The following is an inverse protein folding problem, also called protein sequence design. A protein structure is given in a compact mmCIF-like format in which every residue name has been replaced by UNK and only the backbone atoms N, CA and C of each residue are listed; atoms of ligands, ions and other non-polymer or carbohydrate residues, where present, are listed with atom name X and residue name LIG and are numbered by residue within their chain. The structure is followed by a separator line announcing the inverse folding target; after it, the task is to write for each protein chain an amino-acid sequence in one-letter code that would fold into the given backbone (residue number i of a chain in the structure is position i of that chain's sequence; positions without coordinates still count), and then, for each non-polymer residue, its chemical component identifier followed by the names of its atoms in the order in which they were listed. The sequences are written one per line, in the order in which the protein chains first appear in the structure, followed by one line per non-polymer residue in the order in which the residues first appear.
data_IF_008702896937
#
_entry.id   IF_008702896937
#
_cell.length_a   1.000
_cell.length_b   1.000
_cell.length_c   1.000
_cell.angle_alpha   90.00
_cell.angle_beta   90.00
_cell.angle_gamma   90.00
#
_symmetry.space_group_name_H-M   'P 1'
#
loop_
_entity.id
_entity.type
_entity.pdbx_description
1 polymer ?
2 non-polymer ?
3 water ?
#
# COMPACT_ATOMS: atom_id res chain seq x y z
N UNK A 1 20.85 -23.25 -2.74
CA UNK A 1 20.90 -23.40 -4.19
C UNK A 1 19.51 -23.63 -4.77
N UNK A 2 18.58 -24.04 -3.92
CA UNK A 2 17.17 -24.15 -4.31
C UNK A 2 16.45 -22.86 -3.98
N UNK A 3 16.93 -22.18 -2.94
CA UNK A 3 16.43 -20.84 -2.63
C UNK A 3 17.01 -19.90 -3.67
N UNK A 4 18.16 -20.27 -4.24
CA UNK A 4 18.71 -19.52 -5.35
C UNK A 4 17.88 -19.68 -6.62
N UNK A 5 17.38 -20.89 -6.87
CA UNK A 5 16.43 -21.11 -7.95
C UNK A 5 15.24 -20.16 -7.78
N UNK A 6 14.74 -20.06 -6.56
CA UNK A 6 13.51 -19.34 -6.23
C UNK A 6 13.76 -17.83 -6.16
N UNK A 7 14.85 -17.46 -5.50
CA UNK A 7 15.25 -16.07 -5.37
C UNK A 7 15.45 -15.48 -6.77
N UNK A 8 16.01 -16.27 -7.67
CA UNK A 8 16.24 -15.80 -9.03
C UNK A 8 14.90 -15.57 -9.73
N UNK A 9 13.97 -16.48 -9.47
CA UNK A 9 12.66 -16.42 -10.08
C UNK A 9 11.90 -15.17 -9.60
N UNK A 10 11.97 -14.95 -8.29
CA UNK A 10 11.35 -13.81 -7.63
C UNK A 10 11.96 -12.49 -8.08
N UNK A 11 13.29 -12.41 -8.05
CA UNK A 11 14.00 -11.18 -8.40
C UNK A 11 13.82 -10.85 -9.88
N UNK A 12 13.76 -11.87 -10.72
CA UNK A 12 13.44 -11.68 -12.13
C UNK A 12 12.06 -11.09 -12.32
N UNK A 13 11.07 -11.67 -11.65
CA UNK A 13 9.69 -11.17 -11.73
C UNK A 13 9.63 -9.75 -11.18
N UNK A 14 10.39 -9.50 -10.12
CA UNK A 14 10.35 -8.18 -9.53
C UNK A 14 10.95 -7.15 -10.50
N UNK A 15 12.10 -7.48 -11.08
CA UNK A 15 12.75 -6.59 -12.05
C UNK A 15 11.86 -6.35 -13.29
N UNK A 16 11.31 -7.41 -13.84
CA UNK A 16 10.44 -7.27 -14.99
C UNK A 16 9.23 -6.39 -14.72
N UNK A 17 8.74 -6.43 -13.48
CA UNK A 17 7.60 -5.64 -13.04
C UNK A 17 7.87 -4.16 -13.31
N UNK A 18 9.07 -3.71 -12.92
CA UNK A 18 9.47 -2.33 -13.11
C UNK A 18 9.93 -1.97 -14.52
N UNK A 19 10.61 -2.90 -15.19
CA UNK A 19 11.09 -2.63 -16.55
C UNK A 19 9.89 -2.47 -17.47
N UNK A 20 8.79 -3.10 -17.09
CA UNK A 20 7.57 -3.05 -17.88
C UNK A 20 7.19 -1.60 -18.15
N UNK A 21 7.27 -0.76 -17.12
CA UNK A 21 6.94 0.65 -17.23
C UNK A 21 7.73 1.41 -18.34
N UNK A 22 8.88 0.88 -18.75
CA UNK A 22 9.65 1.51 -19.83
C UNK A 22 9.87 0.58 -21.01
N UNK A 23 9.07 -0.48 -21.09
CA UNK A 23 9.07 -1.39 -22.24
C UNK A 23 10.42 -2.11 -22.39
N UNK A 24 11.03 -2.43 -21.25
CA UNK A 24 12.22 -3.27 -21.20
C UNK A 24 11.85 -4.60 -20.55
N UNK A 25 12.73 -5.58 -20.65
CA UNK A 25 12.39 -6.94 -20.23
C UNK A 25 13.63 -7.79 -20.11
N UNK A 26 13.66 -8.65 -19.10
CA UNK A 26 14.70 -9.70 -19.03
C UNK A 26 14.14 -11.11 -18.99
N UNK A 27 14.89 -12.03 -19.58
CA UNK A 27 14.61 -13.47 -19.49
C UNK A 27 15.51 -14.16 -18.47
N UNK A 28 16.82 -14.06 -18.66
CA UNK A 28 17.78 -14.65 -17.74
C UNK A 28 18.56 -13.59 -16.97
N UNK A 29 18.31 -13.52 -15.66
CA UNK A 29 18.93 -12.51 -14.78
C UNK A 29 20.46 -12.55 -14.85
N UNK A 30 20.98 -13.75 -15.08
CA UNK A 30 22.42 -13.95 -15.11
C UNK A 30 23.03 -13.59 -16.46
N UNK A 31 22.20 -13.30 -17.44
CA UNK A 31 22.68 -12.80 -18.72
C UNK A 31 22.29 -11.35 -19.01
N UNK A 32 21.05 -10.99 -18.71
CA UNK A 32 20.47 -9.82 -19.35
C UNK A 32 20.76 -8.54 -18.58
N UNK A 33 21.59 -8.68 -17.55
CA UNK A 33 22.04 -7.54 -16.79
C UNK A 33 23.51 -7.22 -17.09
N UNK A 34 24.19 -8.12 -17.81
CA UNK A 34 25.64 -8.01 -18.03
C UNK A 34 26.14 -6.76 -18.78
N UNK A 35 25.30 -6.14 -19.59
CA UNK A 35 25.74 -4.95 -20.34
C UNK A 35 25.40 -3.61 -19.66
N UNK A 36 24.76 -3.68 -18.50
CA UNK A 36 24.49 -2.51 -17.67
C UNK A 36 23.26 -1.71 -18.06
N UNK A 37 22.70 -1.97 -19.24
CA UNK A 37 21.58 -1.15 -19.74
C UNK A 37 20.29 -1.32 -18.94
N UNK A 38 19.95 -2.55 -18.60
CA UNK A 38 18.71 -2.74 -17.89
C UNK A 38 18.82 -2.42 -16.39
N UNK A 39 20.01 -2.56 -15.82
CA UNK A 39 20.27 -2.12 -14.45
C UNK A 39 20.04 -0.63 -14.31
N UNK A 40 20.55 0.12 -15.29
CA UNK A 40 20.39 1.57 -15.32
C UNK A 40 18.91 1.91 -15.48
N UNK A 41 18.26 1.38 -16.51
CA UNK A 41 16.84 1.61 -16.69
C UNK A 41 16.05 1.35 -15.41
N UNK A 42 16.39 0.28 -14.71
CA UNK A 42 15.71 -0.07 -13.47
C UNK A 42 15.88 1.04 -12.44
N UNK A 43 17.12 1.45 -12.22
CA UNK A 43 17.41 2.51 -11.30
C UNK A 43 16.70 3.83 -11.68
N UNK A 44 16.64 4.15 -12.97
CA UNK A 44 15.94 5.36 -13.43
C UNK A 44 14.44 5.25 -13.06
N UNK A 45 13.81 4.16 -13.44
CA UNK A 45 12.45 3.87 -13.04
C UNK A 45 12.23 3.98 -11.52
N UNK A 46 13.03 3.28 -10.73
CA UNK A 46 12.86 3.29 -9.29
C UNK A 46 13.10 4.67 -8.65
N UNK A 47 14.04 5.43 -9.18
CA UNK A 47 14.52 6.63 -8.51
C UNK A 47 13.87 7.89 -9.06
N UNK A 48 13.30 7.78 -10.27
CA UNK A 48 12.77 8.93 -10.96
C UNK A 48 13.84 9.85 -11.56
N UNK A 49 15.10 9.47 -11.49
CA UNK A 49 16.14 10.34 -12.06
C UNK A 49 16.80 9.75 -13.33
N UNK A 50 17.37 10.63 -14.14
CA UNK A 50 17.99 10.21 -15.38
C UNK A 50 19.47 9.93 -15.15
N UNK A 51 19.94 8.76 -15.60
CA UNK A 51 21.33 8.39 -15.43
C UNK A 51 22.05 8.44 -16.77
N UNK A 52 23.38 8.69 -16.74
CA UNK A 52 24.17 8.68 -17.98
C UNK A 52 24.40 7.24 -18.49
N UNK A 53 24.79 7.10 -19.75
CA UNK A 53 25.02 5.81 -20.36
C UNK A 53 26.25 5.82 -21.26
N UNK A 54 26.96 4.70 -21.33
CA UNK A 54 28.05 4.56 -22.27
C UNK A 54 27.59 3.81 -23.51
N UNK A 55 27.54 4.53 -24.60
CA UNK A 55 27.26 3.93 -25.88
C UNK A 55 28.52 3.19 -26.31
N UNK A 56 28.30 2.01 -26.90
CA UNK A 56 29.40 1.19 -27.36
C UNK A 56 29.13 -0.27 -27.05
N UNK A 57 29.73 -1.18 -27.80
CA UNK A 57 29.54 -2.56 -27.41
C UNK A 57 30.76 -3.40 -27.22
N UNK A 58 31.78 -2.78 -26.66
CA UNK A 58 32.91 -3.52 -26.12
C UNK A 58 32.65 -3.82 -24.63
N UNK A 59 33.45 -4.71 -24.07
CA UNK A 59 33.30 -5.08 -22.69
C UNK A 59 33.54 -3.90 -21.73
N UNK A 60 34.47 -2.98 -22.05
CA UNK A 60 34.71 -1.88 -21.11
C UNK A 60 33.53 -0.92 -21.10
N UNK A 61 32.76 -0.88 -22.20
CA UNK A 61 31.50 -0.11 -22.21
C UNK A 61 30.58 -0.77 -21.21
N UNK A 62 30.51 -2.10 -21.28
CA UNK A 62 29.71 -2.89 -20.37
C UNK A 62 30.10 -2.60 -18.93
N UNK A 63 31.40 -2.68 -18.66
CA UNK A 63 31.91 -2.47 -17.30
C UNK A 63 31.58 -1.08 -16.78
N UNK A 64 31.64 -0.10 -17.66
CA UNK A 64 31.40 1.28 -17.27
C UNK A 64 29.91 1.50 -17.00
N UNK A 65 29.06 0.94 -17.84
CA UNK A 65 27.63 1.06 -17.61
C UNK A 65 27.23 0.46 -16.28
N UNK A 66 27.80 -0.70 -15.95
CA UNK A 66 27.58 -1.26 -14.63
C UNK A 66 28.09 -0.33 -13.53
N UNK A 67 29.27 0.25 -13.75
CA UNK A 67 29.87 1.15 -12.76
C UNK A 67 28.99 2.37 -12.51
N UNK A 68 28.47 2.94 -13.58
CA UNK A 68 27.49 4.02 -13.44
C UNK A 68 26.36 3.66 -12.46
N UNK A 69 25.86 2.43 -12.52
CA UNK A 69 24.82 1.99 -11.60
C UNK A 69 25.35 1.83 -10.16
N UNK A 70 26.47 1.13 -10.01
CA UNK A 70 27.09 0.93 -8.71
C UNK A 70 27.40 2.28 -8.02
N UNK A 71 27.97 3.23 -8.75
CA UNK A 71 28.29 4.55 -8.20
C UNK A 71 27.04 5.26 -7.72
N UNK A 72 26.00 5.17 -8.53
CA UNK A 72 24.75 5.82 -8.21
C UNK A 72 24.22 5.27 -6.88
N UNK A 73 24.33 3.96 -6.68
CA UNK A 73 23.96 3.36 -5.40
C UNK A 73 24.89 3.83 -4.26
N UNK A 74 26.20 3.72 -4.47
CA UNK A 74 27.19 4.14 -3.47
C UNK A 74 27.02 5.61 -3.06
N UNK A 75 26.59 6.45 -3.99
CA UNK A 75 26.45 7.88 -3.74
C UNK A 75 25.25 8.13 -2.83
N UNK A 76 24.25 7.24 -2.94
CA UNK A 76 23.07 7.26 -2.07
C UNK A 76 23.35 6.47 -0.80
N UNK A 77 24.63 6.20 -0.56
CA UNK A 77 25.11 5.62 0.68
C UNK A 77 24.67 4.18 0.88
N UNK A 78 24.32 3.53 -0.21
CA UNK A 78 24.05 2.08 -0.18
C UNK A 78 25.37 1.32 -0.06
N UNK A 79 25.36 0.26 0.74
CA UNK A 79 26.56 -0.54 0.98
C UNK A 79 26.60 -1.76 0.06
N UNK A 80 27.65 -1.81 -0.76
CA UNK A 80 27.80 -2.85 -1.78
C UNK A 80 28.99 -3.72 -1.42
N UNK A 81 28.74 -4.79 -0.70
CA UNK A 81 29.86 -5.54 -0.19
C UNK A 81 30.22 -6.65 -1.17
N UNK A 82 31.45 -6.58 -1.70
CA UNK A 82 31.97 -7.60 -2.62
C UNK A 82 31.52 -7.47 -4.07
N UNK A 83 30.52 -6.64 -4.33
CA UNK A 83 30.04 -6.47 -5.68
C UNK A 83 30.92 -5.48 -6.45
N UNK A 84 31.46 -5.93 -7.58
CA UNK A 84 32.25 -5.08 -8.47
C UNK A 84 31.71 -5.23 -9.88
N UNK A 85 31.95 -4.22 -10.71
CA UNK A 85 31.34 -4.19 -12.04
C UNK A 85 31.58 -5.45 -12.87
N UNK A 86 32.77 -6.03 -12.76
CA UNK A 86 33.09 -7.19 -13.58
C UNK A 86 32.34 -8.44 -13.09
N UNK A 87 31.98 -8.45 -11.82
CA UNK A 87 31.14 -9.52 -11.30
C UNK A 87 29.82 -9.56 -12.07
N UNK A 88 29.23 -8.39 -12.29
CA UNK A 88 27.99 -8.26 -13.04
C UNK A 88 28.16 -8.54 -14.53
N UNK A 89 29.12 -7.88 -15.16
CA UNK A 89 29.29 -8.03 -16.60
C UNK A 89 29.65 -9.46 -16.97
N UNK A 90 30.20 -10.20 -16.00
CA UNK A 90 30.61 -11.59 -16.22
C UNK A 90 29.57 -12.60 -15.77
N UNK A 91 28.43 -12.12 -15.27
CA UNK A 91 27.34 -13.00 -14.90
C UNK A 91 27.38 -13.74 -13.55
N UNK A 92 28.18 -13.27 -12.59
CA UNK A 92 28.25 -13.96 -11.30
C UNK A 92 26.87 -14.04 -10.64
N UNK A 93 26.33 -15.26 -10.56
CA UNK A 93 24.98 -15.54 -10.06
C UNK A 93 24.74 -15.00 -8.64
N UNK A 94 25.64 -15.32 -7.72
CA UNK A 94 25.44 -14.95 -6.33
C UNK A 94 25.54 -13.43 -6.13
N UNK A 95 26.46 -12.78 -6.86
CA UNK A 95 26.62 -11.34 -6.72
C UNK A 95 25.61 -10.53 -7.55
N UNK A 96 25.13 -11.11 -8.65
CA UNK A 96 24.02 -10.52 -9.38
C UNK A 96 22.76 -10.48 -8.48
N UNK A 97 22.50 -11.58 -7.78
CA UNK A 97 21.35 -11.62 -6.88
C UNK A 97 21.53 -10.65 -5.72
N UNK A 98 22.76 -10.60 -5.19
CA UNK A 98 23.05 -9.70 -4.09
C UNK A 98 22.81 -8.25 -4.49
N UNK A 99 23.12 -7.93 -5.74
CA UNK A 99 22.94 -6.59 -6.23
C UNK A 99 21.46 -6.28 -6.39
N UNK A 100 20.70 -7.22 -6.95
CA UNK A 100 19.27 -6.97 -7.07
C UNK A 100 18.66 -6.82 -5.68
N UNK A 101 19.06 -7.69 -4.76
CA UNK A 101 18.58 -7.60 -3.40
C UNK A 101 18.84 -6.21 -2.83
N UNK A 102 20.08 -5.74 -2.99
CA UNK A 102 20.48 -4.42 -2.50
C UNK A 102 19.58 -3.33 -3.06
N UNK A 103 19.27 -3.44 -4.34
CA UNK A 103 18.35 -2.50 -4.98
C UNK A 103 16.93 -2.58 -4.39
N UNK A 104 16.37 -3.78 -4.33
CA UNK A 104 15.09 -4.03 -3.70
C UNK A 104 15.03 -3.48 -2.25
N UNK A 105 16.06 -3.80 -1.48
CA UNK A 105 16.12 -3.39 -0.09
C UNK A 105 16.12 -1.87 0.03
N UNK A 106 16.80 -1.21 -0.90
CA UNK A 106 16.98 0.21 -0.79
C UNK A 106 15.76 0.98 -1.27
N UNK A 107 15.15 0.51 -2.35
CA UNK A 107 14.05 1.25 -2.95
C UNK A 107 12.67 0.82 -2.48
N UNK A 108 12.44 -0.47 -2.32
CA UNK A 108 11.11 -0.91 -1.92
C UNK A 108 10.96 -1.09 -0.42
N UNK A 109 11.80 -1.95 0.15
CA UNK A 109 11.62 -2.39 1.52
C UNK A 109 11.92 -1.34 2.58
N UNK A 110 12.85 -0.44 2.27
CA UNK A 110 13.32 0.51 3.27
C UNK A 110 12.35 1.65 3.52
N UNK A 111 11.45 1.92 2.58
CA UNK A 111 10.54 3.05 2.77
C UNK A 111 9.22 2.62 3.43
N UNK A 112 9.32 2.32 4.72
CA UNK A 112 8.18 1.88 5.50
C UNK A 112 8.18 2.63 6.82
N UNK A 113 7.03 3.17 7.21
CA UNK A 113 6.84 3.68 8.56
C UNK A 113 5.82 2.84 9.34
N UNK A 114 6.12 2.58 10.61
CA UNK A 114 5.23 1.84 11.48
C UNK A 114 5.18 2.49 12.86
N UNK A 115 4.05 3.10 13.19
CA UNK A 115 3.85 3.63 14.54
C UNK A 115 4.05 2.51 15.56
N UNK A 116 5.10 2.63 16.36
CA UNK A 116 5.52 1.56 17.27
C UNK A 116 6.98 1.22 17.03
N UNK A 117 7.57 1.87 16.02
CA UNK A 117 8.95 1.64 15.59
C UNK A 117 9.95 2.49 16.36
N UNK A 118 11.22 2.11 16.25
CA UNK A 118 12.32 2.89 16.78
C UNK A 118 13.07 3.50 15.60
N UNK A 119 14.04 4.35 15.90
CA UNK A 119 14.90 4.89 14.86
C UNK A 119 15.91 3.85 14.45
N UNK A 120 16.13 2.86 15.31
CA UNK A 120 17.17 1.85 15.10
C UNK A 120 16.63 0.44 14.84
N UNK A 121 15.51 0.36 14.14
CA UNK A 121 15.03 -0.92 13.62
C UNK A 121 15.37 -0.97 12.15
N UNK A 122 15.85 -2.12 11.68
CA UNK A 122 16.02 -2.35 10.24
C UNK A 122 14.67 -2.29 9.56
N UNK A 123 14.68 -2.20 8.24
CA UNK A 123 13.44 -2.22 7.50
C UNK A 123 12.79 -3.58 7.72
N UNK A 124 13.61 -4.62 7.63
CA UNK A 124 13.17 -5.99 7.85
C UNK A 124 12.39 -6.10 9.18
N UNK A 125 12.95 -5.53 10.24
CA UNK A 125 12.32 -5.60 11.54
C UNK A 125 11.03 -4.80 11.59
N UNK A 126 11.03 -3.62 10.99
CA UNK A 126 9.82 -2.80 10.93
C UNK A 126 8.72 -3.53 10.17
N UNK A 127 9.06 -4.07 9.01
CA UNK A 127 8.09 -4.81 8.21
C UNK A 127 7.53 -5.99 9.01
N UNK A 128 8.41 -6.72 9.68
CA UNK A 128 7.97 -7.83 10.54
C UNK A 128 6.97 -7.34 11.55
N UNK A 129 7.20 -6.14 12.06
CA UNK A 129 6.38 -5.62 13.13
C UNK A 129 5.02 -5.26 12.59
N UNK A 130 4.98 -4.69 11.39
CA UNK A 130 3.73 -4.40 10.72
C UNK A 130 2.91 -5.67 10.58
N UNK A 131 3.54 -6.76 10.14
CA UNK A 131 2.79 -7.98 9.93
C UNK A 131 2.20 -8.42 11.26
N UNK A 132 2.98 -8.32 12.32
CA UNK A 132 2.48 -8.67 13.65
C UNK A 132 1.29 -7.82 14.11
N UNK A 133 1.34 -6.53 13.83
CA UNK A 133 0.25 -5.66 14.25
C UNK A 133 -1.02 -5.96 13.46
N UNK A 134 -0.86 -6.13 12.15
CA UNK A 134 -1.96 -6.40 11.23
C UNK A 134 -2.67 -7.73 11.53
N UNK A 135 -1.88 -8.76 11.84
CA UNK A 135 -2.43 -10.09 12.04
C UNK A 135 -2.68 -10.40 13.52
N UNK A 136 -2.45 -9.43 14.39
CA UNK A 136 -2.80 -9.63 15.79
C UNK A 136 -4.31 -9.87 15.83
N UNK A 137 -4.73 -10.94 16.50
CA UNK A 137 -6.14 -11.27 16.61
C UNK A 137 -6.61 -12.47 15.80
N UNK A 138 -5.72 -13.05 14.99
CA UNK A 138 -5.97 -14.29 14.27
C UNK A 138 -5.26 -15.43 14.97
N UNK A 139 -5.82 -16.63 14.88
CA UNK A 139 -5.19 -17.79 15.48
C UNK A 139 -3.85 -18.10 14.80
N UNK A 140 -2.78 -18.14 15.59
CA UNK A 140 -1.50 -18.60 15.10
C UNK A 140 -0.39 -18.29 16.09
N UNK A 141 0.72 -19.03 16.02
CA UNK A 141 1.92 -18.60 16.77
C UNK A 141 2.35 -17.20 16.27
N UNK A 142 3.18 -16.53 17.06
CA UNK A 142 3.67 -15.22 16.69
C UNK A 142 4.64 -15.33 15.52
N UNK A 143 4.53 -14.40 14.58
CA UNK A 143 5.41 -14.37 13.42
C UNK A 143 6.77 -13.75 13.75
N UNK A 144 7.83 -14.56 13.69
CA UNK A 144 9.16 -14.06 14.03
C UNK A 144 10.18 -14.15 12.90
N UNK A 145 9.74 -14.50 11.70
CA UNK A 145 10.64 -14.54 10.56
C UNK A 145 9.95 -14.28 9.24
N UNK A 146 10.72 -14.30 8.16
CA UNK A 146 10.13 -14.22 6.84
C UNK A 146 10.38 -15.52 6.05
N UNK A 147 10.52 -16.63 6.76
CA UNK A 147 10.54 -17.91 6.07
C UNK A 147 9.43 -18.86 6.58
N UNK A 148 9.71 -19.64 7.62
CA UNK A 148 8.83 -20.73 7.98
C UNK A 148 7.47 -20.23 8.49
N UNK A 149 7.48 -19.11 9.20
CA UNK A 149 6.23 -18.54 9.67
C UNK A 149 5.23 -18.33 8.49
N UNK A 150 5.73 -18.31 7.26
CA UNK A 150 4.86 -17.98 6.12
C UNK A 150 4.46 -19.19 5.27
N UNK A 151 5.10 -20.33 5.51
CA UNK A 151 4.91 -21.52 4.68
C UNK A 151 3.52 -22.17 4.66
N UNK A 152 2.70 -21.96 5.69
CA UNK A 152 1.38 -22.60 5.69
C UNK A 152 0.29 -21.72 5.03
N UNK A 153 0.65 -20.49 4.65
CA UNK A 153 -0.22 -19.63 3.88
C UNK A 153 -1.18 -18.85 4.75
N UNK A 154 -1.20 -19.09 6.05
CA UNK A 154 -2.19 -18.42 6.89
C UNK A 154 -1.86 -16.96 7.13
N UNK A 155 -0.58 -16.63 7.21
CA UNK A 155 -0.21 -15.23 7.43
C UNK A 155 -0.67 -14.39 6.27
N UNK A 156 -0.43 -14.90 5.08
CA UNK A 156 -0.84 -14.19 3.89
C UNK A 156 -2.32 -13.89 3.94
N UNK A 157 -3.13 -14.88 4.29
CA UNK A 157 -4.57 -14.65 4.29
C UNK A 157 -4.99 -13.67 5.38
N UNK A 158 -4.30 -13.68 6.51
CA UNK A 158 -4.65 -12.75 7.59
C UNK A 158 -4.35 -11.33 7.18
N UNK A 159 -3.21 -11.12 6.51
CA UNK A 159 -2.83 -9.80 6.04
C UNK A 159 -3.95 -9.24 5.20
N UNK A 160 -4.45 -10.06 4.30
CA UNK A 160 -5.44 -9.63 3.36
C UNK A 160 -6.76 -9.38 4.10
N UNK A 161 -7.18 -10.35 4.89
CA UNK A 161 -8.44 -10.23 5.61
C UNK A 161 -8.58 -8.95 6.42
N UNK A 162 -7.50 -8.57 7.07
CA UNK A 162 -7.47 -7.31 7.81
C UNK A 162 -7.88 -6.12 6.95
N UNK A 163 -7.52 -6.16 5.68
CA UNK A 163 -7.80 -5.04 4.80
C UNK A 163 -9.06 -5.25 3.97
N UNK A 164 -9.37 -6.50 3.68
CA UNK A 164 -10.57 -6.84 2.90
C UNK A 164 -11.23 -8.09 3.47
N UNK A 165 -11.88 -7.95 4.63
CA UNK A 165 -12.50 -9.09 5.35
C UNK A 165 -13.58 -9.80 4.52
N UNK A 166 -14.08 -9.12 3.50
CA UNK A 166 -15.12 -9.66 2.62
C UNK A 166 -14.56 -10.59 1.55
N UNK A 167 -13.23 -10.63 1.41
CA UNK A 167 -12.60 -11.37 0.31
C UNK A 167 -11.96 -12.68 0.81
N UNK A 168 -11.92 -12.83 2.13
CA UNK A 168 -11.27 -13.99 2.74
C UNK A 168 -12.12 -14.55 3.86
N UNK A 169 -12.18 -15.87 3.97
CA UNK A 169 -12.86 -16.52 5.08
C UNK A 169 -11.80 -17.19 5.95
N UNK A 170 -11.51 -16.60 7.10
CA UNK A 170 -10.36 -17.03 7.91
C UNK A 170 -10.65 -18.31 8.69
N UNK A 171 -11.92 -18.64 8.81
CA UNK A 171 -12.30 -19.90 9.42
C UNK A 171 -11.84 -21.07 8.54
N UNK A 172 -12.23 -21.02 7.28
CA UNK A 172 -11.85 -22.03 6.30
C UNK A 172 -10.33 -22.13 6.13
N UNK A 173 -9.64 -21.00 6.25
CA UNK A 173 -8.18 -21.01 6.17
C UNK A 173 -7.55 -21.91 7.25
N UNK A 174 -8.27 -22.12 8.34
CA UNK A 174 -7.73 -22.90 9.45
C UNK A 174 -7.55 -24.38 9.11
N UNK A 175 -8.36 -24.88 8.17
CA UNK A 175 -8.39 -26.32 7.88
C UNK A 175 -8.07 -26.65 6.42
N UNK A 176 -7.89 -25.63 5.59
CA UNK A 176 -7.42 -25.86 4.24
C UNK A 176 -5.94 -26.23 4.26
N UNK A 177 -5.46 -26.84 3.18
CA UNK A 177 -4.05 -27.19 3.07
C UNK A 177 -3.23 -25.94 2.78
N UNK A 178 -1.93 -26.06 3.01
CA UNK A 178 -1.00 -24.96 2.76
C UNK A 178 -1.10 -24.47 1.33
N UNK A 179 -1.18 -25.41 0.40
CA UNK A 179 -1.23 -25.05 -1.00
C UNK A 179 -2.50 -24.24 -1.31
N UNK A 180 -3.64 -24.66 -0.76
CA UNK A 180 -4.89 -23.97 -1.01
C UNK A 180 -4.81 -22.54 -0.47
N UNK A 181 -4.26 -22.41 0.73
CA UNK A 181 -4.18 -21.14 1.42
C UNK A 181 -3.27 -20.19 0.67
N UNK A 182 -2.12 -20.72 0.24
CA UNK A 182 -1.15 -19.93 -0.49
C UNK A 182 -1.75 -19.48 -1.81
N UNK A 183 -2.29 -20.44 -2.53
CA UNK A 183 -2.83 -20.18 -3.85
C UNK A 183 -3.89 -19.10 -3.80
N UNK A 184 -4.81 -19.24 -2.84
CA UNK A 184 -5.89 -18.27 -2.76
C UNK A 184 -5.46 -16.88 -2.25
N UNK A 185 -4.34 -16.84 -1.53
CA UNK A 185 -3.85 -15.56 -1.02
C UNK A 185 -3.20 -14.79 -2.16
N UNK A 186 -2.42 -15.50 -2.96
CA UNK A 186 -1.72 -14.88 -4.08
C UNK A 186 -2.74 -14.37 -5.09
N UNK A 187 -3.73 -15.21 -5.36
CA UNK A 187 -4.84 -14.87 -6.24
C UNK A 187 -5.53 -13.58 -5.78
N UNK A 188 -6.15 -13.60 -4.60
CA UNK A 188 -6.81 -12.40 -4.09
C UNK A 188 -5.91 -11.17 -4.05
N UNK A 189 -4.68 -11.34 -3.57
CA UNK A 189 -3.76 -10.21 -3.49
C UNK A 189 -3.54 -9.62 -4.88
N UNK A 190 -3.48 -10.49 -5.89
CA UNK A 190 -3.39 -10.00 -7.27
C UNK A 190 -4.55 -9.06 -7.64
N UNK A 191 -5.78 -9.48 -7.34
CA UNK A 191 -6.94 -8.61 -7.54
C UNK A 191 -6.75 -7.25 -6.89
N UNK A 192 -6.05 -7.20 -5.76
CA UNK A 192 -5.90 -5.93 -5.06
C UNK A 192 -4.65 -5.21 -5.51
N UNK A 193 -4.08 -5.65 -6.63
CA UNK A 193 -2.97 -4.96 -7.25
C UNK A 193 -1.59 -5.47 -6.89
N UNK A 194 -1.52 -6.66 -6.31
CA UNK A 194 -0.22 -7.20 -5.94
C UNK A 194 0.27 -8.21 -6.96
N UNK A 195 1.40 -7.89 -7.56
CA UNK A 195 1.97 -8.73 -8.59
C UNK A 195 2.44 -10.04 -7.94
N UNK A 196 2.18 -11.14 -8.62
CA UNK A 196 2.52 -12.46 -8.10
C UNK A 196 3.99 -12.85 -8.23
N UNK A 197 4.83 -12.34 -7.33
CA UNK A 197 6.26 -12.74 -7.35
C UNK A 197 6.53 -14.18 -6.87
N UNK A 198 5.56 -14.81 -6.20
CA UNK A 198 5.77 -16.17 -5.67
C UNK A 198 4.83 -17.22 -6.23
N UNK A 199 5.35 -18.43 -6.32
CA UNK A 199 4.55 -19.59 -6.69
C UNK A 199 4.29 -20.41 -5.43
N UNK A 200 3.01 -20.69 -5.18
CA UNK A 200 2.62 -21.55 -4.06
C UNK A 200 3.54 -22.76 -3.82
N UNK A 201 4.03 -23.40 -4.87
CA UNK A 201 4.81 -24.62 -4.68
C UNK A 201 6.20 -24.34 -4.15
N UNK A 202 6.61 -23.09 -4.19
CA UNK A 202 7.95 -22.74 -3.75
C UNK A 202 7.95 -22.27 -2.32
N UNK A 203 6.76 -21.89 -1.85
CA UNK A 203 6.62 -21.39 -0.49
C UNK A 203 6.15 -22.50 0.43
N UNK A 204 5.39 -23.44 -0.11
CA UNK A 204 4.99 -24.61 0.64
C UNK A 204 6.21 -25.53 0.86
N UNK A 205 7.14 -25.05 1.67
CA UNK A 205 8.32 -25.82 2.10
C UNK A 205 8.66 -25.43 3.53
N UNK A 206 9.47 -26.24 4.21
CA UNK A 206 9.79 -25.95 5.61
C UNK A 206 10.43 -24.56 5.77
N UNK A 207 11.39 -24.23 4.92
CA UNK A 207 12.04 -22.92 5.02
C UNK A 207 12.04 -22.14 3.70
N UNK A 208 10.93 -21.45 3.40
CA UNK A 208 10.89 -20.61 2.20
C UNK A 208 12.01 -19.57 2.21
N UNK A 209 12.46 -19.15 1.03
CA UNK A 209 13.55 -18.19 0.88
C UNK A 209 13.18 -16.81 1.45
N UNK A 210 13.94 -16.36 2.43
CA UNK A 210 13.56 -15.16 3.16
C UNK A 210 13.48 -13.92 2.28
N UNK A 211 14.46 -13.73 1.40
CA UNK A 211 14.48 -12.49 0.62
C UNK A 211 13.29 -12.43 -0.33
N UNK A 212 12.89 -13.58 -0.85
CA UNK A 212 11.71 -13.67 -1.69
C UNK A 212 10.43 -13.29 -0.94
N UNK A 213 10.30 -13.81 0.28
CA UNK A 213 9.09 -13.59 1.06
C UNK A 213 8.96 -12.11 1.48
N UNK A 214 10.06 -11.54 1.97
CA UNK A 214 10.12 -10.13 2.37
C UNK A 214 9.73 -9.24 1.20
N UNK A 215 10.24 -9.57 0.02
CA UNK A 215 9.98 -8.76 -1.17
C UNK A 215 8.50 -8.77 -1.47
N UNK A 216 7.90 -9.96 -1.39
CA UNK A 216 6.47 -10.07 -1.68
C UNK A 216 5.64 -9.42 -0.57
N UNK A 217 6.02 -9.65 0.68
CA UNK A 217 5.24 -9.13 1.80
C UNK A 217 5.30 -7.62 1.80
N UNK A 218 6.50 -7.11 1.53
CA UNK A 218 6.70 -5.67 1.41
C UNK A 218 5.83 -5.14 0.28
N UNK A 219 5.60 -5.98 -0.74
CA UNK A 219 4.89 -5.49 -1.91
C UNK A 219 3.39 -5.39 -1.58
N UNK A 220 2.92 -6.31 -0.74
CA UNK A 220 1.56 -6.28 -0.24
C UNK A 220 1.32 -5.02 0.59
N UNK A 221 2.31 -4.67 1.38
CA UNK A 221 2.24 -3.49 2.21
C UNK A 221 2.11 -2.24 1.34
N UNK A 222 2.81 -2.22 0.21
CA UNK A 222 2.77 -1.10 -0.73
C UNK A 222 1.37 -0.90 -1.30
N UNK A 223 0.70 -2.00 -1.57
CA UNK A 223 -0.60 -1.98 -2.23
C UNK A 223 -1.74 -1.51 -1.33
N UNK A 224 -1.52 -1.52 -0.02
CA UNK A 224 -2.64 -1.30 0.89
C UNK A 224 -2.65 0.13 1.38
N UNK A 225 -3.85 0.67 1.62
CA UNK A 225 -4.00 2.00 2.20
C UNK A 225 -3.09 2.14 3.41
N UNK A 226 -2.41 3.28 3.54
CA UNK A 226 -1.48 3.50 4.64
C UNK A 226 -1.71 4.86 5.23
N UNK A 227 -1.48 4.98 6.53
CA UNK A 227 -1.46 6.28 7.18
C UNK A 227 0.00 6.79 7.20
N UNK A 228 0.24 7.99 6.62
CA UNK A 228 1.58 8.59 6.59
C UNK A 228 2.02 8.95 8.01
N UNK A 229 3.31 9.20 8.24
CA UNK A 229 3.77 9.39 9.61
C UNK A 229 3.16 10.62 10.29
N UNK A 230 2.57 10.40 11.46
CA UNK A 230 1.97 11.47 12.24
C UNK A 230 0.74 12.07 11.60
N UNK A 231 0.70 12.08 10.26
CA UNK A 231 -0.40 12.62 9.50
C UNK A 231 -1.78 12.10 9.90
N UNK A 232 -2.81 12.73 9.35
CA UNK A 232 -4.19 12.36 9.64
C UNK A 232 -4.58 11.26 8.66
N UNK A 233 -5.20 10.21 9.17
CA UNK A 233 -5.62 9.12 8.32
C UNK A 233 -6.24 7.99 9.12
N UNK A 234 -6.78 7.01 8.40
CA UNK A 234 -7.47 5.89 9.05
C UNK A 234 -6.80 4.56 8.77
N UNK A 235 -6.36 3.89 9.82
CA UNK A 235 -5.81 2.55 9.69
C UNK A 235 -6.94 1.52 9.50
N UNK A 236 -6.55 0.34 9.03
CA UNK A 236 -7.44 -0.79 8.86
C UNK A 236 -8.16 -1.17 10.15
N UNK A 237 -7.53 -0.90 11.29
CA UNK A 237 -8.22 -1.17 12.55
C UNK A 237 -9.29 -0.10 12.89
N UNK A 238 -9.15 1.11 12.35
CA UNK A 238 -10.12 2.15 12.67
C UNK A 238 -11.30 2.21 11.69
N UNK A 239 -11.13 1.67 10.49
CA UNK A 239 -12.12 1.86 9.40
C UNK A 239 -13.57 1.51 9.72
N UNK A 240 -13.81 0.35 10.32
CA UNK A 240 -15.17 -0.10 10.55
C UNK A 240 -15.83 0.93 11.45
N UNK A 241 -15.09 1.35 12.46
CA UNK A 241 -15.58 2.28 13.46
C UNK A 241 -15.82 3.69 12.90
N UNK A 242 -14.92 4.15 12.03
CA UNK A 242 -15.05 5.46 11.40
C UNK A 242 -16.19 5.44 10.43
N UNK A 243 -16.28 4.36 9.67
CA UNK A 243 -17.37 4.24 8.70
C UNK A 243 -18.73 4.32 9.41
N UNK A 244 -18.84 3.71 10.58
CA UNK A 244 -20.09 3.81 11.32
C UNK A 244 -20.32 5.22 11.84
N UNK A 245 -19.28 5.83 12.38
CA UNK A 245 -19.33 7.21 12.81
C UNK A 245 -19.92 8.04 11.69
N UNK A 246 -19.29 7.95 10.53
CA UNK A 246 -19.69 8.74 9.39
C UNK A 246 -21.19 8.61 9.09
N UNK A 247 -21.62 7.40 8.78
CA UNK A 247 -23.01 7.17 8.46
C UNK A 247 -23.94 7.70 9.54
N UNK A 248 -23.58 7.48 10.79
CA UNK A 248 -24.45 7.94 11.87
C UNK A 248 -24.54 9.47 11.88
N UNK A 249 -23.41 10.12 11.62
CA UNK A 249 -23.34 11.58 11.55
C UNK A 249 -24.28 12.17 10.51
N UNK A 250 -24.31 11.53 9.35
CA UNK A 250 -25.24 11.88 8.28
C UNK A 250 -26.66 11.60 8.69
N UNK A 251 -26.90 10.40 9.23
CA UNK A 251 -28.24 10.02 9.68
C UNK A 251 -28.75 10.94 10.79
N UNK A 252 -27.90 11.85 11.25
CA UNK A 252 -28.25 12.78 12.32
C UNK A 252 -28.54 14.17 11.75
N UNK A 253 -27.67 14.61 10.84
CA UNK A 253 -27.76 15.94 10.28
C UNK A 253 -28.81 16.04 9.18
N UNK A 254 -28.67 15.23 8.13
CA UNK A 254 -29.61 15.31 7.00
C UNK A 254 -31.08 15.49 7.44
N UNK A 255 -31.57 14.59 8.30
CA UNK A 255 -32.98 14.73 8.73
C UNK A 255 -33.25 15.90 9.69
N UNK A 256 -32.20 16.55 10.21
CA UNK A 256 -32.40 17.79 10.96
C UNK A 256 -32.50 18.95 9.97
N UNK A 257 -31.80 18.81 8.86
CA UNK A 257 -31.84 19.82 7.84
C UNK A 257 -33.15 19.72 7.07
N UNK A 258 -33.76 18.54 7.09
CA UNK A 258 -35.04 18.35 6.41
C UNK A 258 -36.24 18.76 7.28
N UNK A 259 -36.23 18.37 8.55
CA UNK A 259 -37.32 18.75 9.47
C UNK A 259 -37.18 20.20 9.92
N UNK A 260 -35.99 20.77 9.73
CA UNK A 260 -35.77 22.18 10.08
C UNK A 260 -35.63 23.02 8.81
N UNK A 261 -36.15 22.52 7.70
CA UNK A 261 -36.28 23.32 6.48
C UNK A 261 -37.75 23.54 6.17
N UNK A 262 -38.60 22.66 6.68
CA UNK A 262 -40.04 22.81 6.51
C UNK A 262 -40.58 23.98 7.34
N UNK A 263 -39.92 24.27 8.46
CA UNK A 263 -40.31 25.39 9.31
C UNK A 263 -40.06 26.71 8.60
N UNK A 264 -39.19 26.69 7.60
CA UNK A 264 -38.78 27.90 6.90
C UNK A 264 -39.64 28.20 5.68
N UNK A 265 -40.50 27.27 5.30
CA UNK A 265 -41.39 27.46 4.16
C UNK A 265 -42.74 28.05 4.57
N UNK A 266 -43.08 27.90 5.85
CA UNK A 266 -44.39 28.34 6.35
C UNK A 266 -44.33 29.72 6.99
N UNK A 281 -36.89 37.99 15.22
CA UNK A 281 -35.97 38.34 16.30
C UNK A 281 -35.30 37.14 16.97
N UNK A 282 -35.93 35.98 16.88
CA UNK A 282 -35.31 34.72 17.31
C UNK A 282 -34.68 34.09 16.08
N UNK A 283 -35.07 34.59 14.92
CA UNK A 283 -34.53 34.19 13.64
C UNK A 283 -33.07 34.65 13.53
N UNK A 284 -32.55 35.20 14.63
CA UNK A 284 -31.13 35.57 14.71
C UNK A 284 -30.41 34.56 15.60
N UNK A 285 -31.16 33.85 16.43
CA UNK A 285 -30.62 32.78 17.26
C UNK A 285 -30.67 31.44 16.52
N UNK A 286 -31.78 31.21 15.82
CA UNK A 286 -31.92 30.04 14.95
C UNK A 286 -30.89 30.12 13.82
N UNK A 287 -29.84 30.91 14.02
CA UNK A 287 -28.85 31.14 12.96
C UNK A 287 -27.41 31.39 13.44
N UNK A 288 -27.23 32.25 14.44
CA UNK A 288 -25.88 32.52 14.94
C UNK A 288 -25.54 31.52 16.04
N UNK A 289 -26.47 30.61 16.28
CA UNK A 289 -26.32 29.61 17.34
C UNK A 289 -26.26 28.20 16.75
N UNK A 290 -27.44 27.68 16.42
CA UNK A 290 -27.56 26.34 15.87
C UNK A 290 -26.90 26.24 14.52
N UNK A 291 -27.29 27.11 13.61
CA UNK A 291 -26.77 27.07 12.25
C UNK A 291 -25.25 27.09 12.19
N UNK A 292 -24.61 27.77 13.14
CA UNK A 292 -23.16 27.77 13.22
C UNK A 292 -22.62 26.44 13.77
N UNK A 293 -23.50 25.72 14.47
CA UNK A 293 -23.19 24.39 14.97
C UNK A 293 -23.49 23.32 13.90
N UNK A 294 -24.75 23.28 13.44
CA UNK A 294 -25.12 22.37 12.35
C UNK A 294 -24.24 22.54 11.11
N UNK A 295 -23.84 23.77 10.82
CA UNK A 295 -22.91 23.99 9.71
C UNK A 295 -21.63 23.24 9.99
N UNK A 296 -21.15 23.33 11.23
CA UNK A 296 -19.89 22.72 11.62
C UNK A 296 -19.94 21.19 11.50
N UNK A 297 -21.11 20.60 11.77
CA UNK A 297 -21.35 19.18 11.57
C UNK A 297 -21.10 18.83 10.11
N UNK A 298 -21.82 19.50 9.22
CA UNK A 298 -21.61 19.39 7.78
C UNK A 298 -20.11 19.40 7.45
N UNK A 299 -19.38 20.25 8.16
CA UNK A 299 -17.94 20.37 7.97
C UNK A 299 -17.17 19.19 8.53
N UNK A 300 -17.49 18.78 9.75
CA UNK A 300 -16.90 17.58 10.34
C UNK A 300 -17.12 16.38 9.43
N UNK A 301 -18.35 16.26 8.91
CA UNK A 301 -18.73 15.21 7.98
C UNK A 301 -17.88 15.21 6.71
N UNK A 302 -18.00 16.26 5.91
CA UNK A 302 -17.30 16.31 4.63
C UNK A 302 -15.80 16.09 4.79
N UNK A 303 -15.28 16.47 5.94
CA UNK A 303 -13.86 16.28 6.23
C UNK A 303 -13.50 14.82 6.54
N UNK A 304 -14.39 14.13 7.24
CA UNK A 304 -14.21 12.71 7.55
C UNK A 304 -14.32 11.87 6.29
N UNK A 305 -15.25 12.24 5.43
CA UNK A 305 -15.41 11.53 4.18
C UNK A 305 -14.10 11.52 3.39
N UNK A 306 -13.36 12.62 3.50
CA UNK A 306 -12.11 12.74 2.77
C UNK A 306 -11.11 11.65 3.19
N UNK A 307 -11.06 11.34 4.48
CA UNK A 307 -10.15 10.31 5.01
C UNK A 307 -10.59 8.92 4.60
N UNK A 308 -11.89 8.79 4.34
CA UNK A 308 -12.50 7.54 3.91
C UNK A 308 -12.32 7.24 2.42
N UNK A 309 -12.13 8.26 1.61
CA UNK A 309 -12.02 8.06 0.16
C UNK A 309 -11.09 6.92 -0.21
N UNK A 310 -9.89 6.92 0.35
CA UNK A 310 -8.93 5.81 0.17
C UNK A 310 -9.57 4.43 0.30
N UNK A 311 -10.33 4.23 1.38
CA UNK A 311 -10.97 2.95 1.65
C UNK A 311 -12.10 2.62 0.69
N UNK A 312 -12.78 3.65 0.18
CA UNK A 312 -13.81 3.48 -0.82
C UNK A 312 -13.18 3.08 -2.15
N UNK A 313 -12.04 3.68 -2.46
CA UNK A 313 -11.31 3.38 -3.69
C UNK A 313 -10.67 2.01 -3.61
N UNK A 314 -10.18 1.68 -2.42
CA UNK A 314 -9.60 0.38 -2.16
C UNK A 314 -10.64 -0.74 -2.26
N UNK A 315 -11.91 -0.40 -2.08
CA UNK A 315 -12.99 -1.38 -2.20
C UNK A 315 -13.56 -1.90 -0.88
N UNK A 316 -12.96 -1.48 0.23
CA UNK A 316 -13.39 -1.92 1.57
C UNK A 316 -14.78 -1.39 1.89
N UNK A 317 -15.09 -0.19 1.38
CA UNK A 317 -16.37 0.44 1.64
C UNK A 317 -17.12 0.66 0.33
N UNK A 318 -18.37 0.22 0.27
CA UNK A 318 -19.22 0.60 -0.85
C UNK A 318 -20.11 1.73 -0.39
N UNK A 319 -19.86 2.91 -0.95
CA UNK A 319 -20.60 4.12 -0.59
C UNK A 319 -22.05 4.03 -1.04
N UNK A 320 -22.99 3.84 -0.09
CA UNK A 320 -24.40 3.73 -0.46
C UNK A 320 -24.90 5.09 -0.95
N UNK A 321 -26.01 5.09 -1.70
CA UNK A 321 -26.52 6.35 -2.22
C UNK A 321 -27.07 7.23 -1.10
N UNK A 322 -26.80 8.53 -1.22
CA UNK A 322 -27.30 9.49 -0.26
C UNK A 322 -26.39 9.59 0.94
N UNK A 323 -25.09 9.37 0.73
CA UNK A 323 -24.11 9.46 1.82
C UNK A 323 -22.84 10.23 1.45
N UNK A 324 -22.84 10.85 0.27
CA UNK A 324 -21.76 11.72 -0.16
C UNK A 324 -21.88 13.07 0.56
N UNK A 325 -20.74 13.75 0.84
CA UNK A 325 -20.79 15.06 1.48
C UNK A 325 -21.67 16.04 0.67
N UNK A 326 -21.84 15.75 -0.60
CA UNK A 326 -22.71 16.54 -1.47
C UNK A 326 -24.17 16.40 -1.10
N UNK A 327 -24.64 15.16 -0.93
CA UNK A 327 -26.04 14.93 -0.59
C UNK A 327 -26.47 15.73 0.64
N UNK A 328 -25.48 16.13 1.44
CA UNK A 328 -25.71 16.98 2.61
C UNK A 328 -25.78 18.45 2.21
N UNK A 329 -24.87 18.87 1.34
CA UNK A 329 -24.84 20.24 0.83
C UNK A 329 -26.09 20.61 0.05
N UNK A 330 -26.73 19.60 -0.55
CA UNK A 330 -27.93 19.82 -1.35
C UNK A 330 -29.20 19.98 -0.51
N UNK A 331 -29.07 19.68 0.77
CA UNK A 331 -30.16 19.90 1.71
C UNK A 331 -29.81 21.11 2.56
N UNK A 332 -28.53 21.40 2.65
CA UNK A 332 -28.05 22.57 3.36
C UNK A 332 -28.33 23.81 2.51
N UNK A 333 -28.20 23.65 1.20
CA UNK A 333 -28.56 24.68 0.26
C UNK A 333 -30.04 25.03 0.36
N UNK A 334 -30.89 24.00 0.35
CA UNK A 334 -32.33 24.16 0.54
C UNK A 334 -32.67 24.88 1.84
N UNK A 335 -31.85 24.65 2.87
CA UNK A 335 -32.04 25.30 4.16
C UNK A 335 -31.58 26.74 4.09
N UNK A 336 -30.62 27.02 3.22
CA UNK A 336 -30.15 28.40 3.01
C UNK A 336 -31.20 29.24 2.26
N UNK A 337 -31.84 28.66 1.25
CA UNK A 337 -32.94 29.32 0.54
C UNK A 337 -34.04 29.75 1.48
N UNK A 338 -34.86 28.80 1.93
CA UNK A 338 -35.96 29.11 2.85
C UNK A 338 -35.50 29.96 4.04
N UNK A 339 -34.20 29.96 4.33
CA UNK A 339 -33.63 30.87 5.31
C UNK A 339 -33.70 32.30 4.81
N UNK A 340 -33.39 32.49 3.52
CA UNK A 340 -33.43 33.81 2.87
C UNK A 340 -34.85 34.35 2.65
N UNK A 341 -35.79 33.47 2.31
CA UNK A 341 -37.19 33.86 2.17
C UNK A 341 -37.70 34.53 3.43
N UNK A 342 -37.71 33.78 4.53
CA UNK A 342 -38.11 34.31 5.83
C UNK A 342 -37.07 35.24 6.45
N UNK A 343 -36.08 35.67 5.65
CA UNK A 343 -35.09 36.65 6.09
C UNK A 343 -35.54 38.07 5.73
N UNK A 344 -35.92 38.25 4.47
CA UNK A 344 -36.40 39.54 4.01
C UNK A 344 -37.80 39.86 4.56
N UNK A 345 -38.45 38.85 5.15
CA UNK A 345 -39.79 39.04 5.71
C UNK A 345 -39.75 39.53 7.17
N UNK A 346 -38.85 38.96 7.97
CA UNK A 346 -38.58 39.48 9.31
C UNK A 346 -37.49 40.53 9.22
N UNK A 347 -37.73 41.54 8.39
CA UNK A 347 -36.72 42.54 8.06
C UNK A 347 -37.18 44.01 8.20
N UNK A 348 -38.50 44.24 8.40
CA UNK A 348 -39.01 45.62 8.39
C UNK A 348 -38.29 46.55 9.38
#
# INVERSE_FOLDING_TARGET
DERDRVQKKTFTKWVNKHLMKVRKHINDLYEDLRDGHNLISLLEVLSGIKLPREKGRMRFHRLQNVQIALDFLKQRQVKLVNIRNDDITDGNPKLTLGLIWTIILHFQISDIYISGESGDMSAKEKLLLWTQKVTAGYTGIKCTNFSSCWSDGKMFNALIHRYRPDLVDMERVQIQSNRENLEQAFEVAERLGVTRLLDAEDVDVPSPDEKSVITYVSSIYDAFPKVPEGGEGISATEVDSRWQEYQSRVDSLIPWIKQHTILMSDKTFPQNPVELKALYNQYIHFKETEILAKEREKGRIEELYKLLEVWIEFGRIKLPQGYHPNDVEEEWGKLIIEMLEREKSLRP
#
